data_IF_335009227469
#
_entry.id   IF_335009227469
#
_cell.length_a   1.000
_cell.length_b   1.000
_cell.length_c   1.000
_cell.angle_alpha   90.00
_cell.angle_beta   90.00
_cell.angle_gamma   90.00
#
_symmetry.space_group_name_H-M   'P 1'
#
loop_
_entity.id
_entity.type
_entity.pdbx_description
1 polymer ?
#
# COMPACT_ATOMS: atom_id res chain seq x y z
N UNK A 1 -6.76 -18.60 11.12
CA UNK A 1 -6.99 -17.33 12.01
C UNK A 1 -5.48 -16.90 11.43
N UNK A 2 -4.94 -15.86 10.39
CA UNK A 2 -3.81 -15.08 10.20
C UNK A 2 -3.46 -14.66 11.07
N UNK A 3 -2.60 -14.35 11.81
CA UNK A 3 -2.51 -13.36 12.45
C UNK A 3 -1.47 -12.21 11.74
N UNK A 4 -2.15 -10.79 12.22
CA UNK A 4 -1.42 -9.96 11.65
C UNK A 4 -0.25 -9.22 12.94
N UNK A 5 0.74 -8.68 12.50
CA UNK A 5 1.43 -7.89 13.50
C UNK A 5 2.05 -6.54 13.02
N UNK A 6 1.06 -5.21 12.81
CA UNK A 6 0.96 -3.90 13.09
C UNK A 6 3.18 -3.97 12.94
N UNK A 7 3.74 -3.54 11.84
CA UNK A 7 5.02 -2.91 12.29
C UNK A 7 5.27 -1.71 12.51
N UNK A 8 4.30 -0.77 12.27
CA UNK A 8 3.99 0.58 12.03
C UNK A 8 2.83 1.35 11.66
N UNK A 9 1.85 2.34 12.63
CA UNK A 9 0.54 2.96 12.16
C UNK A 9 0.95 4.72 12.40
N UNK A 10 0.20 5.25 11.42
CA UNK A 10 0.60 6.90 10.99
C UNK A 10 -1.12 7.17 10.85
N UNK A 11 -1.09 8.54 10.94
CA UNK A 11 -2.08 8.90 10.70
C UNK A 11 -2.26 8.51 9.30
N UNK A 12 -3.39 7.88 8.95
CA UNK A 12 -4.09 7.48 7.74
C UNK A 12 -3.12 6.43 7.36
N UNK A 13 -2.53 5.50 7.53
CA UNK A 13 -1.67 4.50 7.13
C UNK A 13 -1.14 3.43 8.45
N UNK A 14 -1.35 1.76 7.75
CA UNK A 14 -0.89 0.70 8.60
C UNK A 14 0.04 0.45 7.38
N UNK A 15 1.70 -0.13 7.84
CA UNK A 15 2.09 -0.89 7.58
C UNK A 15 1.98 -2.43 8.50
N UNK A 16 1.85 -4.07 8.22
CA UNK A 16 1.63 -4.57 8.81
C UNK A 16 2.19 -6.06 8.05
N UNK A 17 2.28 -7.25 8.93
CA UNK A 17 2.83 -8.17 8.20
C UNK A 17 1.19 -8.83 8.34
N UNK A 18 0.82 -9.48 7.59
CA UNK A 18 -0.60 -10.67 7.45
C UNK A 18 -0.28 -11.57 6.86
N UNK A 19 -0.13 -13.19 8.00
CA UNK A 19 1.26 -13.96 7.59
C UNK A 19 2.29 -13.58 6.62
N UNK A 20 2.08 -14.43 5.58
CA UNK A 20 3.13 -14.28 4.54
C UNK A 20 3.57 -12.60 3.95
N UNK A 21 2.65 -11.88 4.34
CA UNK A 21 2.46 -10.81 3.15
C UNK A 21 2.65 -9.55 3.98
N UNK A 22 3.53 -8.39 3.77
CA UNK A 22 3.50 -6.98 3.41
C UNK A 22 2.74 -6.24 3.02
N UNK A 23 1.45 -5.94 4.02
CA UNK A 23 0.86 -5.15 3.51
C UNK A 23 0.47 -3.68 4.14
N UNK A 24 0.76 -2.98 3.10
CA UNK A 24 0.27 -1.54 3.35
C UNK A 24 -1.20 -0.99 3.13
N UNK A 25 -1.93 -0.84 4.09
CA UNK A 25 -3.18 -0.18 4.23
C UNK A 25 -3.24 1.31 3.76
N UNK A 26 -3.54 2.26 2.75
CA UNK A 26 -3.81 3.78 3.09
C UNK A 26 -5.22 4.05 3.35
N UNK A 27 -5.84 4.65 4.04
CA UNK A 27 -6.77 5.19 4.60
C UNK A 27 -7.07 6.77 5.15
N UNK A 28 -7.66 7.76 4.24
CA UNK A 28 -7.84 8.88 4.81
C UNK A 28 -8.83 9.51 5.51
N UNK A 29 -9.13 9.57 6.79
CA UNK A 29 -9.62 10.20 7.84
C UNK A 29 -10.01 11.92 7.13
N UNK A 30 -10.76 11.64 6.29
CA UNK A 30 -10.87 13.37 5.84
C UNK A 30 -10.06 14.06 6.10
N UNK A 31 -9.26 14.26 4.91
CA UNK A 31 -8.43 15.55 4.43
C UNK A 31 -7.82 15.42 3.35
N UNK A 32 -6.71 16.46 3.11
CA UNK A 32 -5.82 16.91 2.30
C UNK A 32 -4.36 15.66 2.53
N UNK A 33 -3.93 15.22 1.41
CA UNK A 33 -2.32 14.56 1.97
C UNK A 33 -1.72 15.15 2.81
N UNK A 34 -0.98 14.91 3.93
CA UNK A 34 0.06 15.22 4.80
C UNK A 34 1.32 15.02 3.76
N UNK A 35 2.43 15.52 3.33
CA UNK A 35 3.66 15.11 3.03
C UNK A 35 4.41 14.02 4.03
N UNK A 36 3.89 14.48 5.64
CA UNK A 36 4.70 13.92 6.58
C UNK A 36 4.07 12.39 6.58
N UNK A 37 2.76 12.46 5.89
CA UNK A 37 1.99 10.60 6.25
C UNK A 37 2.64 9.81 4.88
N UNK A 38 2.96 10.22 3.66
CA UNK A 38 4.09 10.18 2.68
C UNK A 38 5.28 9.80 3.19
N UNK A 39 6.04 10.38 3.40
CA UNK A 39 7.48 10.10 3.94
C UNK A 39 7.41 9.41 5.03
N UNK A 40 6.19 8.97 6.09
CA UNK A 40 6.03 7.87 7.22
C UNK A 40 5.87 6.44 6.48
N UNK A 41 5.19 6.49 5.62
CA UNK A 41 4.34 5.07 5.24
C UNK A 41 5.63 4.86 3.77
N UNK A 42 6.23 5.57 3.37
CA UNK A 42 7.41 5.00 2.26
C UNK A 42 8.86 4.63 3.13
N UNK A 43 9.11 5.16 4.43
CA UNK A 43 10.36 5.06 5.35
C UNK A 43 9.48 3.44 5.87
N UNK A 44 8.35 3.36 6.80
CA UNK A 44 8.08 2.22 7.25
C UNK A 44 7.87 0.93 5.85
N UNK A 45 7.71 1.04 4.42
CA UNK A 45 7.42 -0.18 3.92
C UNK A 45 8.95 -0.16 3.38
N UNK A 46 10.02 0.80 3.06
CA UNK A 46 11.30 0.86 2.60
C UNK A 46 12.17 0.04 4.20
N UNK A 47 11.99 0.31 5.36
CA UNK A 47 12.89 -0.36 6.27
C UNK A 47 12.04 -1.98 6.53
N UNK A 48 10.85 -2.22 6.52
CA UNK A 48 10.00 -3.69 6.09
C UNK A 48 10.72 -4.35 5.33
N UNK A 49 11.00 -3.91 4.06
CA UNK A 49 11.56 -4.54 2.86
C UNK A 49 13.17 -4.56 2.95
N UNK A 50 13.83 -3.65 3.64
CA UNK A 50 15.54 -3.78 4.08
C UNK A 50 15.48 -4.81 5.04
N UNK A 51 14.61 -5.33 5.93
CA UNK A 51 14.53 -5.99 6.89
C UNK A 51 14.17 -7.46 6.25
N UNK A 52 13.64 -7.34 5.01
CA UNK A 52 13.63 -9.10 4.52
C UNK A 52 11.94 -9.58 4.63
N UNK A 53 11.30 -8.42 5.21
CA UNK A 53 10.11 -8.76 5.66
C UNK A 53 8.56 -9.04 4.71
N UNK A 54 8.11 -10.31 4.68
CA UNK A 54 7.13 -10.53 4.16
C UNK A 54 7.62 -11.16 2.46
N UNK A 55 6.99 -12.02 1.81
CA UNK A 55 7.42 -12.32 0.57
C UNK A 55 6.70 -11.70 -0.86
N UNK A 56 5.66 -11.35 -0.39
CA UNK A 56 4.41 -10.34 -1.58
C UNK A 56 4.72 -8.92 -0.41
N UNK A 57 4.66 -7.76 -1.65
CA UNK A 57 4.19 -6.44 -0.98
C UNK A 57 2.53 -6.26 -1.39
N UNK A 58 1.65 -6.10 -0.43
CA UNK A 58 0.39 -5.66 -0.52
C UNK A 58 -0.06 -4.53 -0.62
N UNK A 59 -0.66 -3.42 -1.64
CA UNK A 59 -1.22 -2.34 -1.19
C UNK A 59 -2.70 -2.03 -1.58
N UNK A 60 -3.15 -1.81 -0.37
CA UNK A 60 -4.73 -1.85 0.09
C UNK A 60 -5.12 -0.06 -0.10
N UNK A 61 -5.13 0.15 -1.45
CA UNK A 61 -5.77 1.60 -2.30
C UNK A 61 -7.40 1.56 -1.97
N UNK A 62 -8.15 0.51 -1.60
CA UNK A 62 -9.21 0.92 -1.49
C UNK A 62 -9.81 2.19 -0.58
N UNK A 63 -9.47 2.52 0.26
CA UNK A 63 -9.88 3.68 1.28
C UNK A 63 -8.99 4.60 1.10
N UNK A 64 -8.03 4.62 -0.18
CA UNK A 64 -7.12 5.68 -0.68
C UNK A 64 -7.79 6.88 -1.04
N UNK A 65 -7.27 7.89 -1.08
CA UNK A 65 -7.47 9.11 -1.83
C UNK A 65 -7.77 8.71 -3.10
N UNK A 66 -8.51 9.60 -4.17
CA UNK A 66 -8.58 9.97 -5.66
C UNK A 66 -7.57 10.54 -6.03
N UNK A 67 -6.46 9.74 -7.16
CA UNK A 67 -5.26 10.58 -7.80
C UNK A 67 -5.25 11.93 -8.24
N UNK A 68 -6.21 12.49 -8.31
CA UNK A 68 -6.89 13.61 -8.67
C UNK A 68 -6.04 15.52 -7.91
N UNK A 69 -5.26 14.95 -7.00
CA UNK A 69 -3.92 15.70 -6.64
C UNK A 69 -2.74 15.42 -7.10
N UNK A 70 -2.00 16.04 -7.24
CA UNK A 70 -0.14 16.02 -7.82
C UNK A 70 0.33 15.25 -6.39
N UNK A 71 -0.08 15.70 -5.67
CA UNK A 71 0.53 15.18 -4.18
C UNK A 71 0.24 13.56 -3.73
N UNK A 72 -0.90 13.48 -4.29
CA UNK A 72 -1.84 11.39 -3.86
C UNK A 72 -0.44 10.92 -5.22
N UNK A 73 -0.71 11.62 -6.29
CA UNK A 73 -0.03 11.02 -7.24
C UNK A 73 1.67 10.45 -6.89
N UNK A 74 1.88 11.63 -6.49
CA UNK A 74 3.96 11.16 -6.18
C UNK A 74 4.09 10.35 -5.15
N UNK A 75 2.68 10.67 -4.42
CA UNK A 75 3.02 9.16 -3.16
C UNK A 75 2.91 7.72 -3.71
N UNK A 76 1.77 7.86 -4.37
CA UNK A 76 1.64 6.35 -5.14
C UNK A 76 2.64 5.97 -6.25
N UNK A 77 3.10 6.94 -7.13
CA UNK A 77 4.11 6.46 -7.89
C UNK A 77 5.55 6.19 -6.75
N UNK A 78 5.35 6.84 -5.35
CA UNK A 78 7.02 6.29 -4.53
C UNK A 78 6.26 4.85 -4.17
N UNK A 79 5.38 4.92 -3.42
CA UNK A 79 4.88 3.51 -2.80
C UNK A 79 5.13 2.48 -3.95
N UNK A 80 4.62 2.41 -5.00
CA UNK A 80 4.82 1.75 -6.28
C UNK A 80 6.43 1.39 -6.64
N UNK A 81 7.20 2.37 -6.48
CA UNK A 81 8.59 2.24 -6.69
C UNK A 81 9.83 1.70 -5.76
N UNK A 82 8.85 1.98 -4.29
CA UNK A 82 9.48 1.13 -3.53
C UNK A 82 9.46 -0.39 -3.16
N UNK A 83 7.97 -0.64 -3.74
CA UNK A 83 7.36 -1.91 -3.79
C UNK A 83 7.73 -2.74 -4.88
N UNK A 84 8.32 -2.51 -5.74
CA UNK A 84 8.61 -3.19 -6.82
C UNK A 84 10.12 -3.64 -6.37
N UNK A 85 10.50 -2.20 -6.22
CA UNK A 85 12.66 -2.15 -6.15
C UNK A 85 13.01 -3.46 -5.45
N UNK A 86 11.81 -4.47 -4.72
CA UNK A 86 12.16 -5.60 -3.81
C UNK A 86 12.11 -6.73 -5.09
N UNK A 87 11.93 -6.47 -5.65
CA UNK A 87 11.44 -7.89 -7.22
C UNK A 87 10.93 -8.96 -6.85
N UNK A 88 10.14 -8.13 -5.34
CA UNK A 88 8.35 -9.33 -5.11
C UNK A 88 6.85 -8.90 -5.85
N UNK A 89 6.49 -9.88 -5.57
CA UNK A 89 5.04 -10.21 -6.53
C UNK A 89 4.28 -8.32 -5.73
N UNK A 90 3.71 -7.72 -6.51
CA UNK A 90 3.04 -6.55 -6.16
C UNK A 90 1.32 -6.68 -6.25
N UNK A 91 0.72 -6.90 -5.01
CA UNK A 91 -0.82 -6.93 -5.19
C UNK A 91 -1.36 -5.39 -4.96
N UNK A 92 -1.92 -5.09 -5.88
CA UNK A 92 -2.82 -4.32 -5.33
C UNK A 92 -4.67 -3.66 -5.63
N UNK A 93 -5.29 -3.56 -4.10
CA UNK A 93 -6.47 -3.52 -3.92
C UNK A 93 -7.17 -2.14 -4.31
N UNK A 94 -8.39 -1.96 -5.37
CA UNK A 94 -8.21 -1.08 -6.02
C UNK A 94 -9.66 -0.71 -5.43
N UNK A 95 -10.35 0.58 -4.63
CA UNK A 95 -11.58 0.76 -4.42
C UNK A 95 -12.49 1.35 -5.32
N UNK A 96 -14.01 0.95 -5.68
CA UNK A 96 -14.71 1.53 -6.35
C UNK A 96 -14.76 3.46 -7.06
N UNK A 97 -14.48 3.68 -5.74
CA UNK A 97 -14.57 4.73 -5.15
C UNK A 97 -13.66 6.43 -5.17
N UNK A 98 -12.18 5.38 -5.25
CA UNK A 98 -11.45 5.81 -4.82
C UNK A 98 -10.52 6.10 -6.25
N UNK A 99 -8.93 4.92 -5.86
CA UNK A 99 -8.04 4.73 -7.03
C UNK A 99 -9.01 3.75 -7.63
N UNK A 100 -8.75 4.07 -9.50
CA UNK A 100 -9.16 2.96 -10.33
C UNK A 100 -7.76 1.87 -10.78
N UNK A 101 -8.30 0.91 -10.97
CA UNK A 101 -7.44 0.43 -11.48
C UNK A 101 -6.28 1.05 -12.97
N UNK A 102 -7.28 1.58 -13.39
CA UNK A 102 -6.36 1.95 -14.50
C UNK A 102 -5.42 3.50 -13.98
N UNK A 103 -5.53 4.07 -12.95
CA UNK A 103 -4.91 5.10 -12.30
C UNK A 103 -3.66 4.36 -12.04
N UNK A 104 -3.88 3.09 -10.96
CA UNK A 104 -2.31 2.38 -11.20
C UNK A 104 -1.79 1.77 -11.79
N UNK A 105 -2.10 1.21 -13.17
CA UNK A 105 -1.43 0.74 -14.38
C UNK A 105 -0.89 2.15 -14.96
N UNK A 106 -1.67 3.09 -15.00
CA UNK A 106 -0.70 4.36 -16.03
C UNK A 106 0.51 4.63 -14.92
N UNK A 107 0.10 4.68 -13.88
CA UNK A 107 1.52 4.89 -12.41
C UNK A 107 2.41 4.13 -12.66
N UNK A 108 2.05 3.09 -12.73
CA UNK A 108 2.89 1.98 -12.79
C UNK A 108 3.91 1.74 -14.00
N UNK A 109 3.34 2.68 -15.32
CA UNK A 109 3.67 2.02 -16.74
C UNK A 109 4.84 2.93 -16.88
N UNK A 110 4.64 3.96 -15.71
CA UNK A 110 5.48 5.27 -15.84
C UNK A 110 6.59 5.00 -15.09
N UNK A 111 6.56 4.04 -13.41
CA UNK A 111 7.73 4.50 -12.08
C UNK A 111 8.49 2.99 -12.42
N UNK A 112 7.70 1.75 -12.82
CA UNK A 112 7.62 0.51 -12.75
C UNK A 112 7.27 -0.86 -13.88
N UNK A 113 7.65 -0.48 -15.15
CA UNK A 113 7.47 -0.94 -16.24
C UNK A 113 7.41 -2.41 -16.56
N UNK A 114 8.55 -3.40 -15.86
CA UNK A 114 8.45 -4.64 -15.21
C UNK A 114 8.44 -4.98 -14.63
N UNK A 115 7.22 -4.49 -13.65
CA UNK A 115 7.20 -4.91 -11.99
C UNK A 115 5.41 -6.05 -12.71
N UNK A 116 5.92 -6.97 -11.14
CA UNK A 116 4.78 -8.04 -11.90
C UNK A 116 3.70 -7.61 -10.71
N UNK A 117 2.76 -7.00 -11.35
CA UNK A 117 1.99 -6.47 -10.46
C UNK A 117 0.36 -6.76 -10.62
N UNK A 118 -0.40 -7.23 -9.59
CA UNK A 118 -1.56 -8.21 -9.54
C UNK A 118 -2.58 -7.28 -8.67
N UNK A 119 -3.77 -7.91 -9.89
CA UNK A 119 -5.06 -7.38 -8.76
C UNK A 119 -5.69 -8.43 -8.72
N UNK A 120 -6.33 -8.35 -7.34
CA UNK A 120 -7.21 -9.36 -6.86
C UNK A 120 -8.50 -9.36 -7.25
N UNK A 121 -9.24 -10.78 -7.67
CA UNK A 121 -10.07 -10.93 -8.09
C UNK A 121 -11.70 -10.40 -7.39
N UNK A 122 -11.01 -10.27 -5.62
CA UNK A 122 -12.15 -10.64 -4.98
C UNK A 122 -10.81 -10.40 -3.11
N UNK A 123 -11.80 -9.44 -2.43
CA UNK A 123 -11.13 -8.69 -1.13
C UNK A 123 -9.73 -9.45 -0.62
N UNK A 124 -8.90 -8.26 -0.14
CA UNK A 124 -7.86 -8.16 -0.02
C UNK A 124 -7.49 -9.00 1.23
N UNK A 125 -6.49 -9.59 2.17
CA UNK A 125 -6.58 -10.30 3.18
C UNK A 125 -7.36 -8.94 3.87
N UNK A 126 -8.29 -9.70 4.72
CA UNK A 126 -9.33 -8.93 5.89
C UNK A 126 -8.48 -8.47 6.68
N UNK A 127 -9.06 -7.08 7.48
CA UNK A 127 -8.57 -6.62 8.98
C UNK A 127 -8.61 -7.56 9.75
N UNK A 128 -7.86 -8.51 10.33
CA UNK A 128 -8.21 -9.01 11.83
C UNK A 128 -8.97 -8.05 12.86
N UNK A 129 -9.84 -8.56 13.34
CA UNK A 129 -10.26 -7.66 13.94
C UNK A 129 -9.38 -7.42 15.11
N UNK A 130 -9.30 -5.86 15.99
CA UNK A 130 -8.12 -5.84 17.10
C UNK A 130 -8.56 -6.25 18.48
N UNK A 131 -8.07 -7.51 18.24
CA UNK A 131 -8.46 -8.42 19.68
C UNK A 131 -7.43 -7.25 20.84
N UNK A 132 -8.27 -6.17 21.61
CA UNK A 132 -8.00 -5.30 22.44
C UNK A 132 -7.93 -6.58 23.49
N UNK A 133 -6.15 -6.70 24.16
CA UNK A 133 -5.71 -7.01 25.18
C UNK A 133 -5.87 -5.82 26.42
#
# INVERSE_FOLDING_TARGET
MSASVCLRKGPGYCVELVGDDLVVRLWWSFGRPNPATWKGVTAALSDALGARIGHRVVLDLREAPPVGSRAVRRGIERLLAIATMARRPVVIGCGPTSIQRRDVLDLAATVAPDACIRFPASALPAEPDLVAA
#
